data_IF_456968125496
#
_entry.id   IF_456968125496
#
_cell.length_a   1.000
_cell.length_b   1.000
_cell.length_c   1.000
_cell.angle_alpha   90.00
_cell.angle_beta   90.00
_cell.angle_gamma   90.00
#
_symmetry.space_group_name_H-M   'P 1'
#
loop_
_entity.id
_entity.type
_entity.pdbx_description
1 polymer ?
#
# COMPACT_ATOMS: atom_id res chain seq x y z
N UNK A 1 0.89 9.57 -18.70
CA UNK A 1 1.47 8.30 -18.17
C UNK A 1 1.77 8.13 -17.01
N UNK A 2 1.16 8.16 -16.08
CA UNK A 2 1.11 8.05 -14.43
C UNK A 2 1.28 6.31 -13.77
N UNK A 3 2.39 6.45 -13.12
CA UNK A 3 2.54 5.36 -12.02
C UNK A 3 2.45 5.07 -10.45
N UNK A 4 1.44 4.60 -10.35
CA UNK A 4 1.27 4.73 -8.59
C UNK A 4 2.12 3.10 -8.26
N UNK A 5 3.46 3.67 -6.90
CA UNK A 5 3.48 2.57 -6.27
C UNK A 5 3.09 2.77 -4.81
N UNK A 6 2.36 1.47 -4.87
CA UNK A 6 1.69 1.14 -3.05
C UNK A 6 2.60 0.21 -2.88
N UNK A 7 3.66 1.05 -1.52
CA UNK A 7 4.52 0.41 -0.56
C UNK A 7 3.54 0.10 0.90
N UNK A 8 3.25 -1.43 1.09
CA UNK A 8 2.67 -2.15 1.94
C UNK A 8 2.94 -2.64 2.21
N UNK A 9 2.66 -3.53 4.11
CA UNK A 9 2.88 -4.64 4.55
C UNK A 9 2.45 -6.20 3.71
N UNK A 10 2.66 -6.95 3.39
CA UNK A 10 2.63 -8.44 2.78
C UNK A 10 1.14 -8.57 3.75
N UNK A 11 0.16 -9.52 3.54
CA UNK A 11 -0.68 -10.04 3.67
C UNK A 11 -2.29 -9.70 3.64
N UNK A 12 -2.16 -8.86 2.17
CA UNK A 12 -3.21 -8.25 1.29
C UNK A 12 -3.82 -9.47 0.41
N UNK A 13 -5.53 -9.58 0.32
CA UNK A 13 -6.16 -10.80 -0.98
C UNK A 13 -5.72 -9.96 -1.86
N UNK A 14 -5.97 -11.09 -3.24
CA UNK A 14 -5.91 -10.82 -4.61
C UNK A 14 -7.01 -10.25 -4.34
N UNK A 15 -8.37 -9.83 -4.16
CA UNK A 15 -9.83 -9.66 -4.28
C UNK A 15 -9.36 -7.74 -3.67
N UNK A 16 -8.40 -7.76 -2.44
CA UNK A 16 -8.29 -6.52 -1.97
C UNK A 16 -7.16 -5.74 -3.07
N UNK A 17 -6.19 -6.40 -3.51
CA UNK A 17 -5.60 -6.04 -4.37
C UNK A 17 -6.16 -5.40 -5.75
N UNK A 18 -6.68 -6.46 -6.05
CA UNK A 18 -7.60 -5.98 -7.27
C UNK A 18 -8.88 -4.66 -6.90
N UNK A 19 -9.76 -4.58 -6.24
CA UNK A 19 -10.32 -3.09 -5.68
C UNK A 19 -9.78 -2.23 -5.83
N UNK A 20 -8.34 -1.98 -5.44
CA UNK A 20 -7.07 -1.23 -5.25
C UNK A 20 -6.95 -0.55 -6.41
N UNK A 21 -6.38 -1.72 -7.53
CA UNK A 21 -6.19 -1.31 -8.58
C UNK A 21 -6.99 -0.75 -9.30
N UNK A 22 -8.41 -1.42 -9.61
CA UNK A 22 -9.39 -0.57 -9.71
C UNK A 22 -10.15 0.91 -9.86
N UNK A 23 -10.19 1.26 -8.57
CA UNK A 23 -10.34 2.26 -7.95
C UNK A 23 -9.39 3.58 -8.02
N UNK A 24 -8.04 2.66 -7.89
CA UNK A 24 -7.17 4.25 -8.37
C UNK A 24 -6.82 4.43 -9.69
N UNK A 25 -6.96 3.58 -10.90
CA UNK A 25 -6.39 3.64 -11.79
C UNK A 25 -7.88 4.68 -12.49
N UNK A 26 -8.79 4.56 -11.90
CA UNK A 26 -9.99 5.36 -12.36
C UNK A 26 -10.16 6.79 -11.78
N UNK A 27 -9.51 6.87 -10.50
CA UNK A 27 -9.56 7.96 -9.98
C UNK A 27 -8.12 8.84 -10.22
N UNK A 28 -7.27 8.50 -11.02
CA UNK A 28 -6.36 8.67 -10.99
C UNK A 28 -6.83 9.70 -12.62
N UNK A 29 -6.83 8.71 -13.46
CA UNK A 29 -7.05 8.78 -14.82
C UNK A 29 -8.05 10.36 -14.96
N UNK A 30 -9.12 10.25 -14.06
CA UNK A 30 -9.94 11.35 -14.13
C UNK A 30 -9.34 12.29 -13.48
N UNK A 31 -8.94 12.51 -12.62
CA UNK A 31 -7.86 13.65 -11.80
C UNK A 31 -6.65 14.37 -12.88
N UNK A 32 -5.87 13.27 -13.22
CA UNK A 32 -4.99 13.71 -13.95
C UNK A 32 -4.99 13.90 -15.58
N UNK A 33 -6.21 13.44 -16.33
CA UNK A 33 -6.99 13.58 -17.35
C UNK A 33 -6.70 12.96 -18.24
N UNK A 34 -5.97 11.42 -18.02
CA UNK A 34 -5.19 10.74 -19.04
C UNK A 34 -6.37 9.48 -19.01
N UNK A 35 -6.23 8.77 -20.16
CA UNK A 35 -6.88 7.80 -20.50
C UNK A 35 -6.51 6.48 -19.14
N UNK A 36 -7.41 5.55 -18.81
CA UNK A 36 -7.58 4.48 -18.07
C UNK A 36 -5.99 3.67 -18.06
N UNK A 37 -6.01 3.23 -19.35
CA UNK A 37 -4.66 2.62 -19.94
C UNK A 37 -3.04 2.88 -19.88
N UNK A 38 -3.40 3.93 -19.46
CA UNK A 38 -1.87 4.70 -19.18
C UNK A 38 -1.40 5.05 -17.76
N UNK A 39 -2.76 4.51 -16.91
CA UNK A 39 -2.62 4.66 -15.60
C UNK A 39 -1.80 2.93 -15.16
N UNK A 40 -0.58 2.98 -14.50
CA UNK A 40 -0.19 1.99 -14.09
C UNK A 40 0.03 1.80 -12.02
N UNK A 41 -0.26 0.65 -11.46
CA UNK A 41 -0.39 0.37 -10.20
C UNK A 41 0.45 -0.79 -9.79
N UNK A 42 1.43 -0.61 -8.89
CA UNK A 42 2.55 -1.61 -8.87
C UNK A 42 2.47 -2.04 -7.35
N UNK A 43 1.93 -3.39 -6.75
CA UNK A 43 1.96 -3.20 -5.37
C UNK A 43 3.45 -3.82 -4.52
N UNK A 44 3.69 -3.03 -4.02
CA UNK A 44 5.13 -3.02 -3.84
C UNK A 44 4.71 -3.69 -2.09
N UNK A 45 4.89 -5.22 -1.83
CA UNK A 45 4.65 -5.89 -0.46
C UNK A 45 5.47 -5.88 0.03
N UNK A 46 6.06 -5.48 1.35
CA UNK A 46 7.29 -5.40 1.69
C UNK A 46 6.92 -6.69 3.69
N UNK A 47 7.55 -7.61 3.47
CA UNK A 47 7.47 -8.47 4.71
C UNK A 47 7.25 -7.64 6.01
N UNK A 48 6.54 -8.17 7.06
CA UNK A 48 7.17 -7.61 8.45
C UNK A 48 7.93 -7.48 9.11
N UNK A 49 9.47 -8.01 9.16
CA UNK A 49 10.25 -8.01 9.36
C UNK A 49 11.64 -6.83 8.90
N UNK A 50 10.78 -6.19 7.65
CA UNK A 50 11.67 -5.12 6.78
C UNK A 50 11.14 -4.07 6.98
N UNK A 51 10.32 -4.25 7.74
CA UNK A 51 9.10 -2.75 7.64
C UNK A 51 9.60 -1.91 9.12
N UNK A 52 9.70 -0.82 9.72
CA UNK A 52 9.66 -0.17 11.29
C UNK A 52 9.26 0.97 11.69
N UNK A 53 8.73 1.06 11.99
CA UNK A 53 7.98 2.50 12.12
C UNK A 53 8.29 2.75 14.09
N UNK A 54 8.67 4.29 14.05
CA UNK A 54 8.84 4.71 15.34
C UNK A 54 10.12 3.90 15.77
N UNK A 55 11.25 2.85 15.03
CA UNK A 55 12.47 2.35 15.87
C UNK A 55 11.73 0.72 15.91
N UNK A 56 10.67 0.26 15.57
CA UNK A 56 10.24 -0.90 15.87
C UNK A 56 9.54 -1.26 14.66
N UNK A 57 10.32 -2.81 15.15
CA UNK A 57 9.77 -3.55 13.74
C UNK A 57 8.31 -3.90 13.67
N UNK A 58 7.90 -3.81 12.87
CA UNK A 58 6.50 -4.49 12.43
C UNK A 58 5.82 -5.92 13.01
N UNK A 59 7.26 -6.78 12.76
CA UNK A 59 7.47 -8.01 12.78
C UNK A 59 7.14 -8.51 14.15
N UNK A 60 7.48 -7.53 15.65
CA UNK A 60 7.09 -7.09 16.71
C UNK A 60 6.18 -6.10 17.09
N UNK A 61 5.04 -7.70 16.97
CA UNK A 61 3.55 -7.06 17.53
C UNK A 61 3.86 -6.40 18.90
N UNK A 62 4.09 -5.10 18.90
CA UNK A 62 3.59 -4.33 20.69
C UNK A 62 2.84 -5.35 21.11
N UNK A 63 2.84 -5.39 22.23
CA UNK A 63 2.05 -5.97 23.68
C UNK A 63 1.10 -5.17 23.56
N UNK A 64 0.15 -5.06 23.95
CA UNK A 64 -0.58 -3.57 24.31
C UNK A 64 -0.32 -3.52 25.61
N UNK A 65 0.42 -2.34 25.95
CA UNK A 65 0.90 -1.35 26.80
C UNK A 65 2.42 -0.92 27.03
N UNK A 66 2.49 -0.14 25.82
CA UNK A 66 3.20 0.71 26.57
C UNK A 66 2.98 2.22 25.83
N UNK A 67 2.42 2.70 26.27
CA UNK A 67 2.08 3.88 26.22
C UNK A 67 2.89 4.77 27.28
N UNK A 68 4.00 5.52 26.87
CA UNK A 68 4.64 6.19 27.67
C UNK A 68 4.37 7.32 28.09
N UNK A 69 4.08 7.08 29.47
CA UNK A 69 4.28 8.14 30.69
C UNK A 69 5.46 8.65 30.53
#
# INVERSE_FOLDING_TARGET
MPILTLEMLSGRTEEQKIELADVLTRETARIAKCALQDVQVIFAEVPHVNWAVGGKLASKKNAPGSESE
#
